data_IF_338168932710
#
_entry.id   IF_338168932710
#
_cell.length_a   1.000
_cell.length_b   1.000
_cell.length_c   1.000
_cell.angle_alpha   90.00
_cell.angle_beta   90.00
_cell.angle_gamma   90.00
#
_symmetry.space_group_name_H-M   'P 1'
#
loop_
_entity.id
_entity.type
_entity.pdbx_description
1 polymer ?
#
# COMPACT_ATOMS: atom_id res chain seq x y z
N UNK A 1 1.47 -12.08 -26.46
CA UNK A 1 0.92 -11.39 -25.11
C UNK A 1 -0.22 -10.61 -25.47
N UNK A 2 -0.69 -11.06 -24.19
CA UNK A 2 -2.40 -10.50 -24.46
C UNK A 2 -2.60 -9.31 -23.39
N UNK A 3 -2.82 -8.22 -24.01
CA UNK A 3 -2.94 -7.36 -23.28
C UNK A 3 -4.45 -7.06 -22.89
N UNK A 4 -5.18 -6.82 -21.87
CA UNK A 4 -6.39 -6.84 -21.88
C UNK A 4 -6.50 -5.03 -20.86
N UNK A 5 -7.34 -4.44 -21.09
CA UNK A 5 -7.93 -3.63 -20.03
C UNK A 5 -8.64 -3.76 -19.25
N UNK A 6 -8.55 -3.72 -17.62
CA UNK A 6 -9.80 -3.28 -16.81
C UNK A 6 -10.80 -1.94 -16.78
N UNK A 7 -11.98 -2.34 -16.01
CA UNK A 7 -12.76 -1.06 -16.01
C UNK A 7 -11.92 0.24 -15.36
N UNK A 8 -11.08 -0.15 -14.98
CA UNK A 8 -10.30 1.18 -14.01
C UNK A 8 -9.47 1.92 -15.50
N UNK A 9 -9.28 1.09 -16.62
CA UNK A 9 -8.35 1.86 -17.65
C UNK A 9 -6.93 1.19 -17.85
N UNK A 10 -6.64 -0.13 -16.65
CA UNK A 10 -4.84 -0.59 -16.76
C UNK A 10 -5.13 -1.39 -17.53
N UNK A 11 -4.09 -1.42 -18.12
CA UNK A 11 -3.28 -2.17 -19.57
C UNK A 11 -2.79 -3.28 -19.01
N UNK A 12 -3.01 -4.74 -18.63
CA UNK A 12 -1.64 -6.01 -18.19
C UNK A 12 -1.17 -6.47 -19.08
N UNK A 13 -0.15 -7.51 -19.41
CA UNK A 13 -0.01 -8.55 -20.05
C UNK A 13 -0.62 -9.73 -19.34
N UNK A 14 -1.80 -9.80 -18.69
CA UNK A 14 -2.10 -10.94 -18.10
C UNK A 14 -3.80 -10.60 -19.00
N UNK A 15 -4.13 -12.04 -18.72
CA UNK A 15 -6.08 -11.78 -18.62
C UNK A 15 -6.83 -11.36 -17.89
N UNK A 16 -7.48 -10.68 -17.52
CA UNK A 16 -8.79 -10.55 -16.40
C UNK A 16 -8.88 -11.16 -15.38
N UNK A 17 -8.72 -12.20 -15.34
CA UNK A 17 -8.86 -13.44 -14.71
C UNK A 17 -7.96 -13.78 -13.92
N UNK A 18 -6.52 -13.36 -14.75
CA UNK A 18 -5.26 -13.83 -13.94
C UNK A 18 -5.32 -13.47 -12.47
N UNK A 19 -4.59 -14.37 -11.24
CA UNK A 19 -4.63 -14.27 -9.97
C UNK A 19 -4.12 -13.00 -9.68
N UNK A 20 -3.17 -12.60 -10.17
CA UNK A 20 -2.49 -11.43 -10.55
C UNK A 20 -2.82 -9.85 -10.79
N UNK A 21 -4.30 -9.77 -11.03
CA UNK A 21 -4.91 -9.29 -10.95
C UNK A 21 -6.53 -9.50 -9.95
N UNK A 22 -6.56 -10.23 -9.28
CA UNK A 22 -7.30 -10.06 -8.89
C UNK A 22 -7.15 -9.04 -7.58
N UNK A 23 -8.02 -8.21 -7.05
CA UNK A 23 -8.67 -7.10 -6.42
C UNK A 23 -8.64 -8.49 -4.78
N UNK A 24 -8.51 -7.20 -3.83
CA UNK A 24 -8.60 -7.64 -2.45
C UNK A 24 -10.61 -8.19 -2.68
N UNK A 25 -10.32 -9.34 -1.82
CA UNK A 25 -12.28 -9.96 -1.50
C UNK A 25 -13.29 -8.94 -0.86
N UNK A 26 -14.22 -9.01 -1.41
CA UNK A 26 -15.37 -7.79 -0.28
C UNK A 26 -15.53 -7.69 0.85
N UNK A 27 -15.24 -6.91 1.65
CA UNK A 27 -15.20 -6.91 3.15
C UNK A 27 -13.93 -7.04 3.85
N UNK A 28 -12.70 -7.04 2.62
CA UNK A 28 -11.42 -7.07 3.31
C UNK A 28 -10.92 -5.66 3.93
N UNK A 29 -10.48 -5.63 5.51
CA UNK A 29 -9.96 -4.19 6.07
C UNK A 29 -9.61 -3.16 5.27
N UNK A 30 -9.04 -2.48 4.60
CA UNK A 30 -7.90 -1.30 3.96
C UNK A 30 -7.22 -0.57 4.79
N UNK A 31 -7.63 -0.95 6.26
CA UNK A 31 -6.79 0.20 6.76
C UNK A 31 -7.48 0.52 8.07
N UNK A 32 -7.20 1.68 8.76
CA UNK A 32 -7.99 1.99 9.98
C UNK A 32 -9.08 3.19 9.69
N UNK A 33 -9.74 3.19 10.17
CA UNK A 33 -11.12 4.24 9.97
C UNK A 33 -10.57 5.69 10.43
N UNK A 34 -11.28 6.41 9.67
CA UNK A 34 -11.06 7.90 9.89
C UNK A 34 -11.39 8.60 11.84
N UNK A 35 -10.15 8.55 12.07
CA UNK A 35 -10.34 8.86 13.80
C UNK A 35 -9.96 7.31 14.54
N UNK A 36 -9.53 6.42 13.77
CA UNK A 36 -8.89 5.22 14.51
C UNK A 36 -7.53 5.96 14.19
N UNK A 37 -6.41 5.47 15.66
CA UNK A 37 -5.21 5.27 15.29
C UNK A 37 -4.46 4.22 14.56
N UNK A 38 -3.38 4.55 13.54
CA UNK A 38 -2.75 3.98 13.06
C UNK A 38 -1.96 2.77 13.40
N UNK A 39 -1.87 1.69 13.81
CA UNK A 39 -1.30 0.71 14.45
C UNK A 39 0.27 1.01 14.84
N UNK A 40 1.10 0.84 15.45
CA UNK A 40 2.29 1.61 15.93
C UNK A 40 3.22 0.34 15.19
N UNK A 41 4.42 0.82 14.61
CA UNK A 41 5.18 0.45 13.73
C UNK A 41 6.33 0.44 14.34
N UNK A 42 7.28 -0.23 13.97
CA UNK A 42 9.35 0.33 13.93
C UNK A 42 9.85 0.23 12.87
N UNK A 43 10.77 1.08 12.06
CA UNK A 43 11.04 0.55 10.73
C UNK A 43 12.61 1.03 10.48
N UNK A 44 13.17 0.63 9.88
CA UNK A 44 14.59 1.12 9.62
C UNK A 44 13.93 2.70 8.19
N UNK A 45 15.02 3.84 8.66
CA UNK A 45 14.81 4.59 7.32
C UNK A 45 15.42 3.96 6.11
N UNK A 46 16.29 5.02 5.13
CA UNK A 46 16.96 4.49 3.83
C UNK A 46 18.60 4.89 4.14
N UNK A 47 18.65 5.13 5.42
CA UNK A 47 20.10 5.14 6.23
C UNK A 47 19.85 3.80 7.02
N UNK A 48 19.30 3.81 7.31
CA UNK A 48 18.95 2.29 8.44
C UNK A 48 18.69 2.70 9.57
N UNK A 49 18.46 4.14 10.46
CA UNK A 49 18.37 4.80 11.34
C UNK A 49 16.77 4.10 11.38
N UNK A 50 16.48 3.88 13.01
CA UNK A 50 15.33 3.35 13.76
C UNK A 50 14.49 4.27 13.68
N UNK A 51 13.48 4.34 12.74
CA UNK A 51 12.34 4.97 13.13
C UNK A 51 11.04 4.31 13.65
N UNK A 52 10.48 4.95 14.73
CA UNK A 52 9.28 4.30 15.52
C UNK A 52 8.37 5.50 15.17
N UNK A 53 7.24 5.68 14.55
CA UNK A 53 5.84 6.22 13.85
C UNK A 53 5.95 7.15 15.13
N UNK A 54 4.70 6.68 16.36
CA UNK A 54 3.98 7.29 17.26
C UNK A 54 5.13 8.48 18.28
N UNK A 55 6.33 7.79 18.23
CA UNK A 55 7.07 8.82 18.88
C UNK A 55 7.82 9.81 18.50
N UNK A 56 8.78 9.65 17.15
CA UNK A 56 8.84 10.09 16.40
C UNK A 56 8.55 11.65 15.62
N UNK A 57 7.35 10.99 15.67
CA UNK A 57 6.12 12.26 15.00
C UNK A 57 6.14 13.45 16.02
N UNK A 58 6.37 12.99 17.60
CA UNK A 58 6.41 13.59 18.71
C UNK A 58 4.97 14.59 18.57
N UNK A 59 3.79 13.79 18.90
CA UNK A 59 2.39 14.47 18.45
C UNK A 59 2.30 15.64 17.47
N UNK A 60 2.73 15.59 16.14
CA UNK A 60 2.97 16.20 15.09
C UNK A 60 2.07 15.67 13.75
N UNK A 61 1.36 15.85 13.06
CA UNK A 61 0.58 15.44 11.88
C UNK A 61 2.01 14.87 10.88
N UNK A 62 1.66 13.78 10.34
CA UNK A 62 2.27 12.59 9.55
C UNK A 62 1.95 12.11 8.45
N UNK A 63 2.29 12.09 7.28
CA UNK A 63 1.75 11.23 5.97
C UNK A 63 2.00 9.79 6.28
N UNK A 64 1.97 8.78 5.73
CA UNK A 64 2.12 7.57 5.47
C UNK A 64 1.94 6.79 4.49
N UNK A 65 3.05 6.77 3.45
CA UNK A 65 3.08 6.40 1.63
C UNK A 65 3.39 5.13 1.85
N UNK A 66 2.53 4.03 1.26
CA UNK A 66 2.77 2.44 0.94
C UNK A 66 3.13 2.18 -0.58
N UNK A 67 4.38 2.30 -0.89
CA UNK A 67 4.96 1.70 -2.37
C UNK A 67 5.66 1.04 -2.45
N UNK A 68 5.99 0.23 -3.12
CA UNK A 68 6.68 -0.30 -3.93
C UNK A 68 7.78 0.22 -4.98
N UNK A 69 8.74 -0.45 -5.13
CA UNK A 69 9.46 -0.32 -6.48
C UNK A 69 8.88 -1.29 -7.28
N UNK A 70 8.22 -0.71 -8.45
CA UNK A 70 7.97 -1.30 -9.70
C UNK A 70 9.14 -1.65 -10.69
N UNK A 71 10.05 -2.97 -10.84
CA UNK A 71 10.64 -3.31 -11.84
C UNK A 71 9.75 -3.64 -13.27
N UNK A 72 9.62 -2.69 -14.39
CA UNK A 72 9.00 -3.44 -15.28
C UNK A 72 10.09 -4.54 -16.38
#
# INVERSE_FOLDING_TARGET
MTVERDEFGFDAPAPLGHPGRLGLPDGHATGPEIGDALPDFTLPDAAGDVVRLHEDRAGARAVVVFFRSAVW
#
